data_IF_606127980218
#
_entry.id   IF_606127980218
#
_cell.length_a   1.000
_cell.length_b   1.000
_cell.length_c   1.000
_cell.angle_alpha   90.00
_cell.angle_beta   90.00
_cell.angle_gamma   90.00
#
_symmetry.space_group_name_H-M   'P 1'
#
loop_
_entity.id
_entity.type
_entity.pdbx_description
1 polymer ?
#
# COMPACT_ATOMS: atom_id res chain seq x y z
N UNK A 1 11.90 2.70 0.93
CA UNK A 1 11.02 3.94 1.14
C UNK A 1 11.94 4.23 3.42
N UNK A 2 12.38 5.87 3.16
CA UNK A 2 11.68 6.47 4.36
C UNK A 2 10.90 7.04 4.73
N UNK A 3 9.82 6.53 6.08
CA UNK A 3 9.13 7.46 6.99
C UNK A 3 10.18 8.69 7.35
N UNK A 4 9.69 9.76 7.62
CA UNK A 4 10.20 11.03 8.20
C UNK A 4 10.08 11.14 9.67
N UNK A 5 11.21 10.94 10.25
CA UNK A 5 10.81 11.14 11.76
C UNK A 5 10.20 12.54 12.16
N UNK A 6 9.26 12.64 13.58
CA UNK A 6 8.28 13.74 13.76
C UNK A 6 7.05 13.47 13.00
N UNK A 7 6.95 12.70 12.41
CA UNK A 7 5.31 13.01 11.02
C UNK A 7 4.45 11.91 12.32
N UNK A 8 3.26 11.85 11.82
CA UNK A 8 2.35 11.73 13.02
C UNK A 8 2.39 9.79 12.82
N UNK A 9 2.83 9.06 11.32
CA UNK A 9 3.06 7.76 11.30
C UNK A 9 3.92 7.32 11.96
N UNK A 10 5.16 7.87 12.29
CA UNK A 10 6.28 7.48 13.05
C UNK A 10 6.18 7.23 14.06
N UNK A 11 4.90 7.33 14.84
CA UNK A 11 4.54 7.23 16.19
C UNK A 11 3.59 6.19 15.92
N UNK A 12 2.83 5.66 15.51
CA UNK A 12 2.05 4.02 14.87
C UNK A 12 2.94 3.02 15.21
N UNK A 13 2.18 1.87 14.91
CA UNK A 13 2.77 0.70 15.69
C UNK A 13 2.04 -0.60 14.81
N UNK A 14 2.78 -1.16 14.11
CA UNK A 14 1.85 -2.35 13.32
C UNK A 14 2.53 -3.37 14.08
N UNK A 15 1.53 -4.40 14.58
CA UNK A 15 1.43 -5.42 14.88
C UNK A 15 2.28 -6.38 14.14
N UNK A 16 3.52 -7.41 14.72
CA UNK A 16 4.19 -8.10 13.77
C UNK A 16 3.65 -9.21 13.24
N UNK A 17 2.60 -9.85 13.60
CA UNK A 17 2.07 -11.12 13.69
C UNK A 17 1.06 -11.11 12.52
N UNK A 18 0.00 -9.40 12.77
CA UNK A 18 -0.94 -9.77 11.45
C UNK A 18 -0.69 -8.74 10.36
N UNK A 19 0.26 -8.21 11.03
CA UNK A 19 0.48 -6.70 9.73
C UNK A 19 -0.27 -5.68 9.49
N UNK A 20 -1.56 -5.08 10.94
CA UNK A 20 -2.15 -4.67 10.79
C UNK A 20 -1.90 -3.65 12.20
N UNK A 21 -2.66 -2.22 12.18
CA UNK A 21 -2.72 -1.37 13.53
C UNK A 21 -3.85 -1.94 14.56
N UNK A 22 -3.44 -1.74 16.03
CA UNK A 22 -4.47 -1.88 16.70
C UNK A 22 -5.75 -0.93 16.63
N UNK A 23 -6.84 -1.54 17.39
CA UNK A 23 -8.12 -0.44 17.23
C UNK A 23 -7.83 1.01 17.40
N UNK A 24 -6.59 0.80 18.79
CA UNK A 24 -6.18 2.55 19.30
C UNK A 24 -5.71 2.75 18.43
N UNK A 25 -4.38 2.35 17.10
CA UNK A 25 -4.29 3.12 16.14
C UNK A 25 -4.91 3.37 14.88
N UNK A 26 -5.70 2.55 14.94
CA UNK A 26 -6.74 2.71 13.85
C UNK A 26 -7.76 4.09 14.33
N UNK A 27 -8.43 4.34 15.38
CA UNK A 27 -8.92 5.26 16.09
C UNK A 27 -7.85 6.45 15.26
N UNK A 28 -6.71 6.39 16.31
CA UNK A 28 -5.80 7.92 16.28
C UNK A 28 -5.71 8.26 14.54
N UNK A 29 -5.61 6.73 14.18
CA UNK A 29 -5.48 7.42 12.25
C UNK A 29 -6.75 7.62 11.38
N UNK A 30 -8.12 7.32 12.15
CA UNK A 30 -9.19 7.95 11.66
C UNK A 30 -9.22 9.38 11.65
N UNK A 31 -9.35 9.72 13.02
CA UNK A 31 -9.10 11.10 13.97
C UNK A 31 -8.22 11.34 12.85
N UNK A 32 -6.88 11.79 12.82
CA UNK A 32 -6.33 12.00 11.71
C UNK A 32 -6.67 11.94 10.38
N UNK A 33 -6.88 11.23 9.36
CA UNK A 33 -7.58 11.19 8.62
C UNK A 33 -8.27 12.73 8.15
N UNK A 34 -9.67 12.29 9.26
CA UNK A 34 -10.78 13.33 9.06
C UNK A 34 -10.00 15.07 8.99
N UNK A 35 -8.87 14.91 9.62
CA UNK A 35 -8.03 16.65 9.83
C UNK A 35 -7.20 16.88 8.53
N UNK A 36 -7.33 15.66 7.55
CA UNK A 36 -6.70 15.90 6.25
C UNK A 36 -7.91 16.21 5.48
N UNK A 37 -8.98 15.57 5.71
CA UNK A 37 -9.95 15.73 4.90
C UNK A 37 -10.66 16.97 5.70
N UNK A 38 -10.50 17.96 4.60
CA UNK A 38 -10.96 19.50 4.95
C UNK A 38 -12.16 19.68 4.48
N UNK A 39 -12.51 18.75 3.28
CA UNK A 39 -13.98 19.04 2.44
C UNK A 39 -14.49 18.24 3.46
N UNK A 40 -14.93 17.10 4.77
CA UNK A 40 -15.96 16.81 4.93
C UNK A 40 -16.19 16.00 4.45
N UNK A 41 -16.11 14.95 3.23
CA UNK A 41 -16.20 13.83 2.38
C UNK A 41 -16.01 12.42 2.58
N UNK A 42 -15.20 12.66 4.00
CA UNK A 42 -15.13 11.29 4.55
C UNK A 42 -13.74 10.48 3.04
N UNK A 43 -13.31 11.28 1.70
CA UNK A 43 -11.99 10.87 1.49
C UNK A 43 -11.41 11.90 1.23
N UNK A 44 -10.21 11.34 0.58
CA UNK A 44 -8.68 12.39 0.56
C UNK A 44 -8.60 12.62 -0.87
N UNK A 45 -8.91 13.98 -1.89
CA UNK A 45 -8.38 14.11 -3.42
C UNK A 45 -6.90 13.86 -3.81
N UNK A 46 -6.70 13.82 -5.11
CA UNK A 46 -5.38 14.19 -5.42
C UNK A 46 -4.46 15.06 -4.59
N UNK A 47 -4.98 16.13 -4.73
CA UNK A 47 -4.50 16.96 -4.05
C UNK A 47 -3.65 16.63 -2.29
N UNK A 48 -4.78 17.20 -1.69
CA UNK A 48 -4.70 16.29 -0.34
C UNK A 48 -3.65 15.19 -0.03
N UNK A 49 -4.36 13.96 -0.46
CA UNK A 49 -2.85 12.59 -0.38
C UNK A 49 -1.69 13.07 -1.17
N UNK A 50 -1.67 13.72 -1.89
CA UNK A 50 0.00 14.42 -2.38
C UNK A 50 0.27 14.92 -1.71
N UNK A 51 0.20 15.76 -0.61
CA UNK A 51 0.51 17.09 0.36
C UNK A 51 0.63 15.88 1.76
N UNK A 52 0.00 15.25 1.70
CA UNK A 52 -0.03 13.84 3.03
C UNK A 52 1.39 12.91 3.09
N UNK A 53 1.84 12.84 1.64
CA UNK A 53 2.41 11.63 1.43
C UNK A 53 3.91 12.10 1.20
N UNK A 54 4.05 13.83 0.47
CA UNK A 54 5.18 14.11 0.75
C UNK A 54 5.71 14.88 2.16
N UNK A 55 4.51 14.74 2.87
CA UNK A 55 4.29 15.47 4.58
C UNK A 55 5.80 13.90 4.95
N UNK A 56 4.74 13.12 5.28
CA UNK A 56 5.64 11.86 5.69
C UNK A 56 6.54 10.97 5.09
N UNK A 57 6.75 11.05 3.47
CA UNK A 57 7.53 10.45 3.51
C UNK A 57 8.32 10.84 2.39
N UNK A 58 9.94 10.32 2.12
CA UNK A 58 10.61 11.07 1.40
C UNK A 58 10.20 10.76 -0.16
N UNK A 59 9.36 10.25 -1.21
CA UNK A 59 9.05 10.04 -2.21
C UNK A 59 8.44 11.03 -2.86
N UNK A 60 8.78 10.99 -4.35
CA UNK A 60 9.59 11.65 -5.50
C UNK A 60 7.80 11.78 -5.88
N UNK A 61 6.98 13.06 -6.51
CA UNK A 61 5.65 13.24 -7.05
C UNK A 61 5.24 12.05 -7.91
N UNK A 62 6.06 11.40 -8.81
CA UNK A 62 5.81 10.42 -9.68
C UNK A 62 5.55 9.20 -9.04
N UNK A 63 5.94 8.43 -7.63
CA UNK A 63 5.90 8.04 -6.90
C UNK A 63 4.68 8.21 -6.52
N UNK A 64 4.23 9.06 -5.77
CA UNK A 64 2.72 9.93 -4.94
C UNK A 64 2.02 9.42 -6.13
N UNK A 65 1.80 10.14 -7.24
CA UNK A 65 1.08 9.73 -8.40
C UNK A 65 0.77 8.30 -8.66
N UNK A 66 1.78 7.22 -8.67
CA UNK A 66 1.36 5.97 -9.02
C UNK A 66 0.47 5.09 -7.71
N UNK A 67 1.08 5.58 -6.72
CA UNK A 67 0.06 4.97 -5.30
C UNK A 67 -1.40 5.61 -5.62
N UNK A 68 -1.13 7.07 -6.10
CA UNK A 68 -2.43 7.29 -5.60
C UNK A 68 -3.61 6.44 -7.06
N UNK A 69 -3.05 6.32 -8.19
CA UNK A 69 -3.77 5.51 -9.41
C UNK A 69 -3.92 4.32 -8.58
N UNK A 70 -3.13 3.58 -8.28
CA UNK A 70 -3.22 1.84 -7.81
C UNK A 70 -4.14 1.91 -6.52
N UNK A 71 -4.34 2.92 -6.16
CA UNK A 71 -5.04 2.84 -4.75
C UNK A 71 -6.91 3.33 -5.09
N UNK A 72 -6.69 4.29 -6.23
CA UNK A 72 -8.33 4.82 -6.72
C UNK A 72 -8.59 4.05 -7.78
N UNK A 73 -8.48 2.91 -7.58
CA UNK A 73 -8.55 1.49 -8.99
C UNK A 73 -9.82 1.75 -9.67
N UNK A 74 -11.02 2.16 -8.82
CA UNK A 74 -12.43 2.48 -9.75
C UNK A 74 -12.26 4.13 -10.53
N UNK A 75 -11.17 4.97 -10.51
CA UNK A 75 -10.85 6.45 -10.68
C UNK A 75 -11.85 7.00 -10.56
N UNK A 76 -12.85 7.30 -9.30
CA UNK A 76 -13.27 8.71 -8.91
C UNK A 76 -12.73 9.13 -8.53
N UNK A 77 -11.27 9.49 -8.36
CA UNK A 77 -9.94 11.04 -8.17
C UNK A 77 -9.88 11.05 -6.15
N UNK A 78 -10.92 10.05 -5.54
CA UNK A 78 -10.79 10.13 -4.08
C UNK A 78 -10.18 8.82 -3.30
N UNK A 79 -9.46 9.23 -2.52
CA UNK A 79 -9.05 7.52 -1.76
C UNK A 79 -10.31 7.71 -0.21
N UNK A 80 -10.58 7.03 0.13
CA UNK A 80 -11.63 6.83 1.34
C UNK A 80 -10.23 6.25 2.06
N UNK A 81 -11.00 5.83 3.30
CA UNK A 81 -10.57 5.70 4.91
C UNK A 81 -9.97 4.33 4.16
N UNK A 82 -10.61 3.64 4.20
CA UNK A 82 -10.00 1.73 3.54
C UNK A 82 -8.43 1.90 2.64
N UNK A 83 -8.59 2.52 1.85
CA UNK A 83 -7.75 2.43 0.90
C UNK A 83 -6.57 3.38 1.50
N UNK A 84 -6.53 4.28 2.46
CA UNK A 84 -5.67 4.89 2.95
C UNK A 84 -5.18 3.98 3.91
N UNK A 85 -5.97 3.45 4.73
CA UNK A 85 -5.43 2.58 6.40
C UNK A 85 -4.64 1.64 5.07
N UNK A 86 -5.15 1.02 4.21
CA UNK A 86 -4.05 0.10 3.94
C UNK A 86 -3.00 0.19 3.47
N UNK A 87 -2.59 1.35 2.76
CA UNK A 87 -1.59 1.97 2.27
C UNK A 87 -1.09 2.40 3.86
N UNK A 88 -1.22 3.14 4.84
CA UNK A 88 -0.82 2.85 5.70
C UNK A 88 0.28 1.77 6.44
N UNK A 89 -0.80 1.12 6.36
CA UNK A 89 -0.32 -0.34 6.49
C UNK A 89 1.20 -0.83 5.90
N UNK A 90 1.10 -0.63 4.60
CA UNK A 90 1.75 -1.35 3.51
C UNK A 90 3.52 -0.18 4.05
N UNK A 91 2.91 1.56 4.12
CA UNK A 91 4.28 2.73 4.84
C UNK A 91 5.49 1.81 6.05
N UNK A 92 4.29 1.15 6.89
CA UNK A 92 4.54 0.88 8.06
C UNK A 92 5.75 -0.32 8.18
N UNK A 93 4.24 -1.49 7.24
CA UNK A 93 5.62 -2.67 7.16
C UNK A 93 6.48 -2.59 6.70
N UNK A 94 6.84 -1.58 5.36
CA UNK A 94 8.42 -1.16 4.68
C UNK A 94 9.16 -0.34 5.35
N UNK A 95 8.55 0.55 6.47
CA UNK A 95 9.05 0.44 7.76
C UNK A 95 10.07 -0.24 8.74
N UNK A 96 9.23 -1.23 8.67
CA UNK A 96 9.75 -2.16 9.65
C UNK A 96 10.34 -3.28 9.40
N UNK A 97 10.21 -3.30 8.00
CA UNK A 97 11.00 -4.86 6.97
C UNK A 97 9.89 -6.25 7.30
N UNK A 98 8.94 -5.78 7.36
CA UNK A 98 7.39 -6.71 7.28
C UNK A 98 6.64 -6.90 6.11
N UNK A 99 7.55 -6.35 4.78
CA UNK A 99 6.72 -6.48 3.66
C UNK A 99 6.10 -7.68 3.22
N UNK A 100 7.33 -9.09 3.61
CA UNK A 100 6.97 -10.06 2.87
C UNK A 100 5.96 -10.85 3.85
N UNK A 101 5.85 -10.73 4.91
CA UNK A 101 5.23 -10.53 5.83
C UNK A 101 3.57 -10.14 5.49
N UNK A 102 3.66 -8.81 5.30
CA UNK A 102 2.62 -8.19 4.93
C UNK A 102 2.36 -8.85 3.68
N UNK A 103 2.30 -9.09 2.20
CA UNK A 103 2.37 -9.53 1.18
C UNK A 103 1.52 -11.50 1.76
N UNK A 104 2.43 -11.93 2.36
CA UNK A 104 1.83 -13.21 2.82
C UNK A 104 0.12 -13.27 3.56
N UNK A 105 0.54 -12.51 4.25
CA UNK A 105 -1.20 -12.56 5.70
C UNK A 105 -2.02 -11.56 4.59
N UNK A 106 -1.81 -10.60 3.49
CA UNK A 106 -2.81 -10.10 2.87
C UNK A 106 -2.45 -10.06 1.68
N UNK A 107 -2.35 -10.96 0.88
CA UNK A 107 -1.76 -11.36 -0.63
C UNK A 107 -3.02 -11.13 -1.24
N UNK A 108 -4.50 -11.13 -1.39
CA UNK A 108 -5.72 -10.70 -1.98
C UNK A 108 -5.80 -9.50 -1.85
N UNK A 109 -6.04 -8.48 -1.62
CA UNK A 109 -5.83 -7.53 -1.15
C UNK A 109 -4.67 -6.69 -2.20
N UNK A 110 -3.26 -7.19 -1.93
CA UNK A 110 -2.38 -6.66 -2.65
C UNK A 110 -2.02 -7.35 -4.18
N UNK A 111 -2.69 -8.64 -4.40
CA UNK A 111 -2.67 -8.93 -5.57
C UNK A 111 -3.82 -7.58 -6.34
N UNK A 112 -5.06 -7.54 -6.03
CA UNK A 112 -6.30 -6.79 -6.01
C UNK A 112 -5.64 -5.04 -6.16
N UNK A 113 -4.48 -4.53 -5.86
CA UNK A 113 -4.11 -3.61 -5.92
C UNK A 113 -3.54 -3.51 -6.79
N UNK A 114 -2.25 -4.75 -7.03
CA UNK A 114 -1.38 -4.89 -8.18
C UNK A 114 -1.91 -4.93 -9.56
N UNK A 115 -3.44 -5.23 -9.70
CA UNK A 115 -4.34 -5.65 -10.80
C UNK A 115 -4.12 -7.08 -11.27
N UNK A 116 -5.55 -7.70 -11.47
CA UNK A 116 -5.89 -8.88 -11.72
C UNK A 116 -4.79 -9.78 -12.08
N UNK A 117 -4.40 -10.76 -11.70
CA UNK A 117 -3.64 -12.01 -11.77
C UNK A 117 -2.72 -11.64 -13.42
N UNK A 118 -3.38 -11.51 -14.13
CA UNK A 118 -2.31 -11.80 -15.36
C UNK A 118 -1.29 -10.23 -15.73
N UNK A 119 -1.37 -9.35 -15.43
CA UNK A 119 -0.18 -7.96 -15.73
C UNK A 119 0.69 -8.35 -14.52
N UNK A 120 0.92 -9.62 -13.63
CA UNK A 120 1.97 -9.58 -12.61
C UNK A 120 3.42 -9.38 -12.48
N UNK A 121 4.16 -8.81 -13.85
CA UNK A 121 5.78 -8.57 -13.83
C UNK A 121 5.42 -6.91 -14.41
N UNK A 122 5.05 -6.16 -14.88
CA UNK A 122 4.88 -4.81 -15.05
C UNK A 122 4.64 -4.51 -14.06
N UNK A 123 3.25 -4.47 -13.71
CA UNK A 123 2.70 -3.91 -12.29
C UNK A 123 3.93 -3.97 -11.32
N UNK A 124 4.32 -5.41 -11.15
CA UNK A 124 5.22 -5.46 -9.89
C UNK A 124 6.19 -4.48 -10.14
N UNK A 125 7.12 -4.60 -11.47
CA UNK A 125 8.39 -3.29 -11.55
C UNK A 125 7.98 -1.97 -11.26
N UNK A 126 6.55 -1.26 -11.12
CA UNK A 126 5.98 -0.22 -11.33
C UNK A 126 6.21 0.20 -9.60
N UNK A 127 5.62 -1.04 -9.10
CA UNK A 127 5.16 -0.36 -7.61
C UNK A 127 6.38 -1.06 -6.77
N UNK A 128 7.95 -1.71 -7.14
CA UNK A 128 8.80 -2.25 -6.57
C UNK A 128 8.99 -1.14 -5.36
N UNK A 129 9.06 -0.18 -5.23
CA UNK A 129 9.49 0.83 -4.16
C UNK A 129 8.45 1.23 -3.02
N UNK A 130 7.39 0.57 -2.87
CA UNK A 130 6.08 0.24 -2.55
C UNK A 130 6.38 -0.75 -1.38
N UNK A 131 6.49 -1.95 -2.07
CA UNK A 131 6.33 -3.44 -1.26
C UNK A 131 8.05 -3.56 -1.19
N UNK A 132 8.98 -3.62 -1.88
CA UNK A 132 10.75 -3.63 -1.59
C UNK A 132 10.87 -4.85 -1.32
N UNK A 133 10.14 -5.54 -2.57
CA UNK A 133 10.39 -7.22 -2.49
C UNK A 133 11.28 -7.86 -4.27
N UNK A 134 11.86 -8.78 -3.82
CA UNK A 134 12.93 -9.05 -4.94
C UNK A 134 11.59 -9.68 -5.85
N UNK A 135 12.24 -9.45 -6.95
CA UNK A 135 10.89 -10.34 -7.88
C UNK A 135 11.26 -12.17 -8.02
N UNK A 136 12.54 -12.37 -7.34
CA UNK A 136 12.09 -14.10 -7.36
C UNK A 136 11.22 -14.58 -5.88
N UNK A 137 11.50 -13.56 -5.08
CA UNK A 137 10.54 -13.46 -4.30
C UNK A 137 8.62 -13.90 -4.38
N UNK A 138 8.64 -12.36 -5.02
CA UNK A 138 7.60 -12.47 -5.59
C UNK A 138 6.96 -13.60 -6.71
N UNK A 139 7.49 -14.14 -7.70
CA UNK A 139 7.37 -15.33 -8.79
C UNK A 139 7.27 -16.74 -7.66
N UNK A 140 7.76 -16.56 -6.40
CA UNK A 140 7.32 -17.69 -5.54
C UNK A 140 6.23 -17.37 -4.91
N UNK A 141 5.90 -16.20 -4.57
CA UNK A 141 4.21 -15.87 -4.27
C UNK A 141 3.37 -16.06 -4.90
N UNK A 142 3.49 -15.61 -6.51
CA UNK A 142 2.79 -16.13 -7.32
C UNK A 142 2.48 -17.26 -7.21
N UNK A 143 3.33 -18.12 -7.39
CA UNK A 143 3.36 -19.39 -7.49
C UNK A 143 2.50 -20.48 -6.55
N UNK A 144 3.24 -20.17 -5.28
CA UNK A 144 2.44 -20.18 -3.82
C UNK A 144 1.07 -19.94 -3.89
N UNK A 145 0.42 -18.87 -4.54
CA UNK A 145 -1.00 -18.37 -4.70
C UNK A 145 -1.92 -19.20 -6.11
N UNK A 146 -0.87 -18.92 -7.30
CA UNK A 146 -1.62 -19.65 -8.74
C UNK A 146 -2.11 -20.75 -8.33
N UNK A 147 -3.57 -21.26 -7.47
CA UNK A 147 -4.21 -22.81 -7.62
C UNK A 147 -4.50 -23.04 -8.86
N UNK A 148 -4.72 -22.50 -9.97
CA UNK A 148 -5.21 -22.57 -11.46
C UNK A 148 -4.20 -23.28 -12.32
N UNK A 149 -2.65 -22.89 -11.72
CA UNK A 149 -1.51 -22.91 -12.25
C UNK A 149 -1.23 -22.35 -14.24
N UNK A 150 -2.65 -21.41 -14.24
CA UNK A 150 -2.52 -20.82 -15.39
C UNK A 150 -1.10 -19.44 -15.74
N UNK A 151 -0.69 -19.20 -14.84
CA UNK A 151 0.26 -18.34 -14.61
C UNK A 151 1.97 -19.13 -14.98
N UNK A 152 1.88 -20.48 -15.15
CA UNK A 152 2.97 -21.38 -15.13
C UNK A 152 2.72 -21.57 -17.06
N UNK A 153 1.91 -21.29 -17.68
CA UNK A 153 1.63 -21.87 -19.24
C UNK A 153 2.72 -20.53 -20.17
N UNK A 154 2.77 -19.58 -19.31
CA UNK A 154 3.50 -18.77 -20.54
C UNK A 154 5.08 -19.26 -20.56
N UNK A 155 5.77 -19.83 -21.24
CA UNK A 155 7.10 -19.98 -21.43
C UNK A 155 7.39 -20.93 -22.36
N UNK A 156 8.34 -21.47 -23.58
CA UNK A 156 8.77 -20.19 -23.97
C UNK A 156 7.88 -20.23 -25.94
#
# INVERSE_FOLDING_TARGET
MKLKKGSFLWYLYLDKLYCLLSVRNVKALLEYFKLLDVHHNSTLNDVLFYHFLRHVTNWKRRQITRVFNMLDWDAVGEIGFDQFYMLVCILLAQQNHLEQQFIFRHSRPVFELLGELRVGQENFHMYNFLFNIKESELREFYRDFDITGDCVSAGP
#
